data_IF_940475053889
#
_entry.id   IF_940475053889
#
_cell.length_a   1.000
_cell.length_b   1.000
_cell.length_c   1.000
_cell.angle_alpha   90.00
_cell.angle_beta   90.00
_cell.angle_gamma   90.00
#
_symmetry.space_group_name_H-M   'P 1'
#
loop_
_entity.id
_entity.type
_entity.pdbx_description
1 polymer ?
#
# COMPACT_ATOMS: atom_id res chain seq x y z
N UNK A 1 20.11 -12.85 -1.76
CA UNK A 1 20.47 -11.42 -3.01
C UNK A 1 19.33 -11.66 -3.83
N UNK A 2 18.74 -10.17 -3.20
CA UNK A 2 17.45 -9.70 -4.05
C UNK A 2 17.96 -9.00 -5.51
N UNK A 3 17.27 -9.13 -6.26
CA UNK A 3 17.08 -8.55 -7.27
C UNK A 3 16.89 -6.84 -7.55
N UNK A 4 17.29 -6.00 -7.19
CA UNK A 4 16.64 -4.50 -7.85
C UNK A 4 16.36 -4.47 -9.02
N UNK A 5 15.14 -4.65 -9.30
CA UNK A 5 14.77 -4.20 -11.01
C UNK A 5 14.58 -2.99 -11.43
N UNK A 6 14.79 -1.67 -10.57
CA UNK A 6 15.10 -0.23 -11.53
C UNK A 6 14.70 -0.60 -12.89
N UNK A 7 13.07 -0.14 -13.45
CA UNK A 7 13.02 0.24 -14.32
C UNK A 7 13.29 1.53 -14.39
N UNK A 8 14.20 2.07 -15.12
CA UNK A 8 14.54 3.79 -15.57
C UNK A 8 13.58 4.36 -16.63
N UNK A 9 12.53 5.17 -16.30
CA UNK A 9 11.61 5.73 -17.07
C UNK A 9 12.56 6.85 -17.70
N UNK A 10 12.98 6.88 -19.00
CA UNK A 10 13.37 7.76 -19.72
C UNK A 10 12.31 8.80 -19.99
N UNK A 11 12.19 9.60 -20.02
CA UNK A 11 11.05 10.95 -20.40
C UNK A 11 11.89 11.72 -21.25
N UNK A 12 11.65 12.31 -22.46
CA UNK A 12 12.71 13.61 -23.26
C UNK A 12 12.68 14.42 -22.53
N UNK A 13 13.60 15.11 -21.69
CA UNK A 13 13.93 16.68 -21.47
C UNK A 13 13.65 17.26 -22.53
N UNK A 14 12.65 18.13 -22.95
CA UNK A 14 12.40 19.69 -23.36
C UNK A 14 14.06 20.28 -22.76
N UNK A 15 14.51 21.05 -23.26
CA UNK A 15 15.55 21.83 -22.48
C UNK A 15 15.18 23.19 -22.11
N UNK A 16 14.17 23.73 -20.76
CA UNK A 16 13.73 24.19 -20.72
C UNK A 16 14.57 25.17 -20.15
N UNK A 17 15.14 26.57 -20.53
CA UNK A 17 16.32 27.16 -19.78
C UNK A 17 15.43 28.54 -19.14
N UNK A 18 15.82 28.53 -18.13
CA UNK A 18 14.70 29.79 -17.36
C UNK A 18 16.59 30.38 -16.38
N UNK A 19 15.99 31.63 -16.50
CA UNK A 19 17.12 32.40 -15.36
C UNK A 19 18.66 32.04 -15.52
N UNK A 20 19.04 31.63 -16.34
CA UNK A 20 20.25 31.33 -17.21
C UNK A 20 20.41 29.43 -16.58
N UNK A 21 19.55 28.57 -16.40
CA UNK A 21 19.68 27.60 -15.87
C UNK A 21 19.00 26.87 -17.17
N UNK A 22 19.89 25.47 -16.65
CA UNK A 22 19.11 24.13 -17.78
C UNK A 22 18.65 22.85 -17.12
N UNK A 23 17.66 22.95 -17.01
CA UNK A 23 17.60 21.38 -16.50
C UNK A 23 17.57 19.92 -17.72
N UNK A 24 18.95 19.58 -16.70
CA UNK A 24 19.61 18.87 -17.68
C UNK A 24 19.24 17.02 -17.58
N UNK A 25 18.71 16.60 -16.33
CA UNK A 25 18.13 15.22 -15.93
C UNK A 25 17.46 15.36 -14.68
N UNK A 26 16.00 14.11 -14.77
CA UNK A 26 15.80 13.92 -13.80
C UNK A 26 15.46 13.00 -13.42
N UNK A 27 15.50 12.16 -12.27
CA UNK A 27 15.38 11.48 -11.45
C UNK A 27 14.63 10.99 -10.74
N UNK A 28 13.03 10.95 -10.70
CA UNK A 28 11.61 10.81 -10.07
C UNK A 28 10.80 10.00 -10.35
N UNK A 29 10.86 8.97 -9.37
CA UNK A 29 10.24 8.05 -9.60
C UNK A 29 8.59 7.75 -9.76
N UNK A 30 7.84 7.33 -11.26
CA UNK A 30 6.34 7.52 -11.25
C UNK A 30 5.54 6.98 -10.31
N UNK A 31 6.15 5.63 -9.31
CA UNK A 31 5.01 4.82 -8.72
C UNK A 31 6.46 4.64 -7.57
N UNK A 32 5.23 4.66 -6.08
CA UNK A 32 6.18 4.43 -5.21
C UNK A 32 5.26 3.80 -4.37
N UNK A 33 5.96 2.48 -2.73
CA UNK A 33 4.64 2.00 -2.31
C UNK A 33 4.76 2.91 -1.17
N UNK A 34 3.70 3.11 -0.27
CA UNK A 34 3.19 3.52 0.88
C UNK A 34 4.07 3.47 1.58
N UNK A 35 4.78 4.47 2.71
CA UNK A 35 5.41 4.19 3.57
C UNK A 35 6.91 4.03 3.06
N UNK A 36 7.43 3.76 2.33
CA UNK A 36 8.61 3.76 1.55
C UNK A 36 9.35 5.46 1.59
N UNK A 37 10.98 5.18 1.58
CA UNK A 37 11.57 6.27 1.33
C UNK A 37 11.75 6.56 -0.25
N UNK A 38 12.00 7.40 -0.59
CA UNK A 38 12.28 7.91 -1.97
C UNK A 38 12.73 9.27 -2.35
N UNK A 39 13.62 9.00 -3.55
CA UNK A 39 14.29 10.57 -3.74
C UNK A 39 13.52 11.45 -4.86
N UNK A 40 13.41 12.83 -4.86
CA UNK A 40 13.60 13.36 -5.87
C UNK A 40 14.71 13.86 -6.48
N UNK A 41 15.36 14.15 -7.85
CA UNK A 41 16.68 14.27 -8.07
C UNK A 41 16.82 14.99 -8.92
N UNK A 42 17.06 16.74 -9.44
CA UNK A 42 17.00 17.30 -10.34
C UNK A 42 18.47 17.71 -10.90
N UNK A 43 19.10 17.36 -11.87
CA UNK A 43 20.47 18.10 -12.72
C UNK A 43 20.43 18.97 -13.12
N UNK A 44 20.70 20.41 -12.54
CA UNK A 44 21.15 21.86 -13.05
C UNK A 44 22.06 21.62 -13.92
N UNK A 45 22.31 22.70 -15.27
CA UNK A 45 22.98 23.49 -15.25
C UNK A 45 23.11 24.88 -15.47
N UNK A 46 24.21 25.43 -14.88
CA UNK A 46 24.18 27.09 -15.31
C UNK A 46 24.64 26.92 -16.52
N UNK A 47 23.99 27.97 -17.72
CA UNK A 47 24.16 28.22 -19.32
C UNK A 47 24.47 29.66 -19.07
N UNK A 48 24.67 30.14 -18.18
CA UNK A 48 24.51 31.87 -17.88
C UNK A 48 26.59 31.78 -17.86
N UNK A 49 26.36 33.04 -18.21
CA UNK A 49 28.49 33.47 -17.98
C UNK A 49 28.82 33.58 -16.88
N UNK A 50 28.26 33.59 -15.76
CA UNK A 50 28.56 33.64 -14.32
C UNK A 50 28.20 32.89 -13.41
N UNK A 51 28.99 32.72 -12.67
CA UNK A 51 28.67 32.17 -10.72
C UNK A 51 27.55 32.45 -10.05
N UNK A 52 26.53 31.42 -10.72
CA UNK A 52 25.18 31.63 -9.79
C UNK A 52 24.43 31.09 -8.97
N UNK A 53 24.03 31.07 -8.05
CA UNK A 53 22.79 29.98 -7.70
C UNK A 53 21.56 29.69 -7.99
N UNK A 54 20.84 28.45 -7.72
CA UNK A 54 19.56 28.09 -8.59
C UNK A 54 18.47 28.15 -7.35
N UNK A 55 17.48 29.06 -7.29
CA UNK A 55 16.63 29.06 -6.04
C UNK A 55 14.74 28.94 -6.83
N UNK A 56 13.68 28.09 -6.47
CA UNK A 56 12.63 27.72 -6.51
C UNK A 56 11.82 27.15 -5.98
N UNK A 57 10.66 27.60 -6.03
CA UNK A 57 9.44 27.15 -4.78
C UNK A 57 9.25 25.40 -5.68
N UNK A 58 9.13 25.00 -4.93
CA UNK A 58 8.24 23.44 -4.94
C UNK A 58 6.98 23.57 -4.71
N UNK A 59 6.59 23.53 -5.45
CA UNK A 59 4.79 23.33 -4.67
C UNK A 59 4.12 21.50 -5.53
N UNK A 60 3.50 21.89 -4.51
CA UNK A 60 2.93 20.47 -4.33
C UNK A 60 1.32 20.28 -4.16
N UNK A 61 0.35 19.38 -5.15
CA UNK A 61 -0.56 19.56 -5.46
C UNK A 61 -1.26 17.54 -5.31
N UNK A 62 -2.37 17.34 -4.32
CA UNK A 62 -3.10 16.24 -4.73
C UNK A 62 -3.97 15.73 -3.29
N UNK A 63 -4.28 14.59 -3.19
CA UNK A 63 -5.33 14.21 -2.16
C UNK A 63 -4.26 14.19 -1.31
N UNK A 64 -3.14 14.62 -0.77
CA UNK A 64 -2.19 14.81 0.48
C UNK A 64 -2.93 15.03 1.75
N UNK A 65 -3.57 14.16 2.20
CA UNK A 65 -3.96 14.35 3.89
C UNK A 65 -2.10 14.41 4.73
N UNK A 66 -1.88 15.92 5.05
CA UNK A 66 -1.02 16.63 5.38
C UNK A 66 -0.13 17.00 4.81
N UNK A 67 -0.86 17.65 4.04
CA UNK A 67 -0.38 19.14 3.12
C UNK A 67 0.52 19.95 3.48
N UNK A 68 1.39 19.29 3.96
CA UNK A 68 2.89 20.21 4.47
C UNK A 68 3.99 19.55 3.89
N UNK A 69 4.62 20.38 2.82
CA UNK A 69 5.60 20.85 2.40
C UNK A 69 5.64 21.95 1.08
N UNK A 70 5.40 23.04 1.02
CA UNK A 70 6.10 24.62 0.08
C UNK A 70 7.76 24.09 0.28
N UNK A 71 8.07 23.39 -0.12
CA UNK A 71 9.43 23.30 -0.37
C UNK A 71 10.13 24.25 -1.09
N UNK A 72 11.96 24.51 -0.89
CA UNK A 72 12.31 25.12 -2.02
C UNK A 72 13.83 24.35 -2.35
N UNK A 73 13.43 24.60 -3.75
CA UNK A 73 15.02 24.02 -4.52
C UNK A 73 15.67 25.20 -4.65
N UNK A 74 17.01 24.37 -3.52
CA UNK A 74 18.28 26.02 -3.64
C UNK A 74 19.43 24.73 -3.53
N UNK A 75 20.44 25.61 -4.43
CA UNK A 75 21.75 24.83 -4.64
C UNK A 75 22.73 26.28 -4.18
N UNK A 76 23.96 25.94 -4.31
CA UNK A 76 25.03 26.49 -4.27
C UNK A 76 25.46 27.23 -5.52
N UNK A 77 26.27 28.12 -5.26
CA UNK A 77 26.80 28.45 -6.61
C UNK A 77 27.30 27.87 -7.64
N UNK A 78 26.63 27.99 -8.76
CA UNK A 78 26.88 27.01 -9.63
C UNK A 78 28.03 27.77 -10.95
N UNK A 79 29.11 27.19 -11.05
CA UNK A 79 30.45 28.16 -11.98
C UNK A 79 29.26 27.85 -13.49
N UNK A 80 29.39 28.62 -14.28
CA UNK A 80 29.37 28.51 -15.99
C UNK A 80 29.81 27.48 -16.17
N UNK A 81 28.80 26.83 -17.09
CA UNK A 81 28.94 25.02 -18.02
C UNK A 81 29.34 24.92 -16.87
N UNK A 82 29.17 24.74 -15.60
CA UNK A 82 29.02 23.44 -14.47
C UNK A 82 27.56 23.09 -14.42
N UNK A 83 27.21 21.41 -13.87
CA UNK A 83 26.12 21.04 -13.34
C UNK A 83 25.80 21.15 -11.69
N UNK A 84 25.22 20.63 -11.06
CA UNK A 84 24.78 21.18 -9.57
C UNK A 84 23.62 19.24 -9.69
N UNK A 85 23.74 18.42 -9.12
CA UNK A 85 22.74 17.89 -8.60
C UNK A 85 21.77 18.52 -7.06
N UNK A 86 20.28 18.73 -6.86
CA UNK A 86 19.28 18.70 -6.09
C UNK A 86 19.00 17.29 -5.84
N UNK A 87 18.37 17.06 -4.64
CA UNK A 87 17.90 15.84 -4.31
C UNK A 87 17.02 16.33 -3.06
N UNK A 88 16.23 15.87 -2.54
CA UNK A 88 15.36 15.76 -1.36
C UNK A 88 14.74 14.10 -1.14
N UNK A 89 14.48 13.62 -0.29
CA UNK A 89 13.82 12.56 0.47
C UNK A 89 12.94 12.77 0.84
N UNK A 90 11.81 11.52 0.55
CA UNK A 90 10.18 11.65 0.46
C UNK A 90 9.48 9.92 1.21
N UNK A 91 8.42 10.61 1.94
CA UNK A 91 7.76 9.66 2.46
C UNK A 91 5.89 10.02 2.96
N UNK A 92 5.67 9.08 1.66
CA UNK A 92 3.78 8.97 1.90
C UNK A 92 3.47 7.99 2.63
N UNK A 93 2.76 8.33 3.97
CA UNK A 93 2.09 7.09 4.82
C UNK A 93 0.37 6.66 4.15
N UNK A 94 0.17 7.42 3.18
CA UNK A 94 -0.87 7.19 2.61
C UNK A 94 -1.47 6.60 0.66
N UNK A 95 -2.13 6.21 0.30
CA UNK A 95 -1.99 6.41 -1.48
C UNK A 95 -2.50 7.28 -1.89
N UNK A 96 -1.85 7.89 -2.51
CA UNK A 96 -1.89 9.41 -3.18
C UNK A 96 -1.91 9.22 -4.50
N UNK A 97 -2.32 9.88 -5.49
CA UNK A 97 -1.75 10.86 -6.60
C UNK A 97 -0.96 12.07 -6.33
N UNK A 98 0.63 12.23 -6.51
CA UNK A 98 1.09 13.51 -5.86
C UNK A 98 1.82 14.45 -7.24
N UNK A 99 1.73 15.64 -7.35
CA UNK A 99 2.21 16.22 -8.64
C UNK A 99 3.16 17.67 -7.62
N UNK A 100 4.41 17.38 -8.05
CA UNK A 100 5.19 18.44 -7.92
C UNK A 100 5.24 19.06 -8.81
N UNK A 101 5.32 20.62 -9.03
CA UNK A 101 5.55 21.80 -9.80
C UNK A 101 6.57 22.36 -8.88
N UNK A 102 8.28 22.70 -9.85
CA UNK A 102 9.22 23.30 -9.89
C UNK A 102 8.78 24.68 -10.65
N UNK A 103 8.46 25.49 -10.02
CA UNK A 103 7.70 26.51 -10.26
C UNK A 103 8.64 27.77 -11.73
N UNK A 104 9.95 28.05 -10.92
CA UNK A 104 10.84 28.13 -12.21
C UNK A 104 10.87 27.92 -13.27
N UNK A 105 11.18 26.53 -13.16
CA UNK A 105 11.47 25.67 -14.44
C UNK A 105 9.73 25.55 -15.19
N UNK A 106 9.15 25.38 -14.71
CA UNK A 106 7.55 25.40 -15.59
C UNK A 106 7.47 23.57 -15.44
N UNK A 107 8.23 23.04 -14.75
CA UNK A 107 8.26 21.42 -14.81
C UNK A 107 7.30 20.93 -13.50
N UNK A 108 6.59 19.72 -14.04
CA UNK A 108 5.69 18.92 -13.31
C UNK A 108 6.02 17.50 -13.03
N UNK A 109 6.36 17.21 -11.85
CA UNK A 109 6.43 15.43 -11.89
C UNK A 109 4.79 14.79 -10.88
N UNK A 110 4.64 13.60 -12.11
CA UNK A 110 3.44 12.95 -11.47
C UNK A 110 4.08 11.52 -10.56
N UNK A 111 3.77 11.28 -8.96
CA UNK A 111 4.13 10.18 -9.07
C UNK A 111 3.05 9.70 -7.87
N UNK A 112 2.54 8.27 -8.19
CA UNK A 112 1.48 7.13 -7.93
C UNK A 112 2.02 6.83 -6.64
N UNK A 113 1.43 7.19 -5.60
CA UNK A 113 1.73 6.35 -4.29
C UNK A 113 0.65 4.95 -4.22
N UNK A 114 1.22 4.24 -4.18
CA UNK A 114 0.26 2.65 -4.11
C UNK A 114 0.60 2.20 -2.80
N UNK A 115 -0.57 1.09 -3.13
CA UNK A 115 -0.88 -0.04 -1.34
C UNK A 115 0.74 -0.98 -1.48
N UNK A 116 0.94 -1.86 -0.37
CA UNK A 116 1.23 -2.72 -0.64
C UNK A 116 0.97 -4.03 -1.02
N UNK A 117 1.99 -5.09 -1.96
CA UNK A 117 1.36 -5.69 -2.67
C UNK A 117 2.54 -7.06 -1.81
N UNK A 118 1.76 -8.11 -1.58
CA UNK A 118 2.84 -9.02 -0.27
C UNK A 118 2.75 -10.57 -0.32
N UNK A 119 3.20 -11.38 -0.46
CA UNK A 119 3.02 -12.69 0.02
C UNK A 119 2.08 -13.16 1.09
N UNK A 120 0.96 -14.21 0.83
CA UNK A 120 0.62 -15.06 2.40
C UNK A 120 1.46 -15.37 3.35
N UNK A 121 1.71 -14.92 4.68
CA UNK A 121 2.34 -14.86 5.53
C UNK A 121 2.85 -13.89 6.11
N UNK A 122 3.18 -12.65 5.06
CA UNK A 122 3.71 -11.24 5.09
C UNK A 122 2.67 -10.55 5.63
N UNK A 123 3.44 -9.65 6.49
CA UNK A 123 2.34 -8.25 7.83
C UNK A 123 2.92 -6.76 7.04
N UNK A 124 1.10 -6.52 6.64
CA UNK A 124 1.13 -4.96 6.28
C UNK A 124 1.05 -4.27 7.93
N UNK A 125 1.53 -3.07 7.89
CA UNK A 125 1.48 -1.90 9.05
C UNK A 125 1.20 -0.73 8.73
N UNK A 126 -0.39 -0.79 9.27
CA UNK A 126 -0.94 0.60 8.56
C UNK A 126 -0.44 1.62 9.11
N UNK A 127 -1.18 2.98 8.67
CA UNK A 127 -0.64 4.09 9.42
C UNK A 127 -1.25 4.79 10.55
N UNK A 128 -2.48 3.74 10.75
CA UNK A 128 -2.98 3.64 12.55
C UNK A 128 -2.12 2.22 13.48
N UNK A 129 -1.36 2.23 13.11
CA UNK A 129 -0.40 0.85 13.85
C UNK A 129 -1.18 -0.29 14.05
N UNK A 130 -2.22 -0.38 13.22
CA UNK A 130 -2.40 -2.01 12.93
C UNK A 130 -1.36 -2.64 12.12
N UNK A 131 -0.66 -3.92 12.49
CA UNK A 131 -0.58 -5.05 11.97
C UNK A 131 -1.41 -6.27 11.43
N UNK A 132 -1.41 -5.98 10.20
CA UNK A 132 -2.39 -7.46 9.65
C UNK A 132 -1.15 -8.42 8.48
N UNK A 133 -1.84 -9.23 9.06
CA UNK A 133 -1.06 -10.48 8.27
C UNK A 133 -2.45 -11.73 7.76
N UNK A 134 -2.21 -11.75 6.12
CA UNK A 134 -3.13 -12.83 5.88
C UNK A 134 -2.08 -14.15 5.77
N UNK A 135 -1.98 -15.31 6.61
CA UNK A 135 -1.55 -16.31 6.84
C UNK A 135 -1.23 -17.33 5.89
N UNK A 136 -2.90 -17.86 5.50
CA UNK A 136 -3.17 -18.84 4.51
C UNK A 136 -4.07 -18.68 4.02
N UNK A 137 -4.61 -19.64 3.05
CA UNK A 137 -6.06 -19.92 2.32
C UNK A 137 -6.17 -21.06 2.32
N UNK A 138 -7.29 -21.85 3.24
CA UNK A 138 -7.72 -23.32 3.07
C UNK A 138 -8.78 -23.25 1.85
N UNK A 139 -8.67 -24.37 1.20
CA UNK A 139 -9.50 -24.69 0.25
C UNK A 139 -9.92 -25.78 0.64
N UNK A 140 -11.84 -26.13 0.75
CA UNK A 140 -12.17 -27.78 1.20
C UNK A 140 -13.52 -27.44 0.31
N UNK A 141 -14.08 -28.71 0.22
CA UNK A 141 -15.19 -28.99 -0.23
C UNK A 141 -16.51 -28.71 0.81
N UNK A 142 -15.81 -29.30 2.01
CA UNK A 142 -16.60 -29.68 3.29
C UNK A 142 -16.21 -28.42 4.60
N UNK A 143 -17.13 -28.18 5.33
CA UNK A 143 -16.44 -27.68 6.69
C UNK A 143 -17.52 -28.38 7.79
N UNK A 144 -16.93 -28.80 9.15
CA UNK A 144 -17.79 -30.04 10.04
C UNK A 144 -18.01 -28.38 11.30
N UNK A 145 -19.03 -28.48 11.76
CA UNK A 145 -19.41 -27.16 13.18
C UNK A 145 -19.94 -28.40 14.75
N UNK A 146 -19.79 -28.00 15.48
CA UNK A 146 -20.62 -28.81 16.60
C UNK A 146 -21.69 -27.82 17.21
N UNK A 147 -22.43 -27.99 17.22
CA UNK A 147 -23.34 -27.15 17.57
C UNK A 147 -23.85 -27.32 19.09
N UNK A 148 -24.61 -25.64 19.56
CA UNK A 148 -24.44 -25.53 20.77
C UNK A 148 -25.10 -26.80 22.04
N UNK A 149 -26.04 -28.09 20.88
CA UNK A 149 -26.85 -29.14 21.56
C UNK A 149 -26.08 -30.00 21.39
N UNK A 150 -25.03 -29.96 21.15
CA UNK A 150 -23.66 -31.10 21.30
C UNK A 150 -23.99 -32.68 19.66
N UNK A 151 -23.12 -32.69 19.42
CA UNK A 151 -22.55 -33.85 17.93
C UNK A 151 -21.87 -33.06 17.20
N UNK A 152 -22.28 -33.27 15.78
CA UNK A 152 -20.92 -32.55 14.90
C UNK A 152 -21.76 -32.29 14.08
N UNK A 153 -21.63 -31.61 13.22
CA UNK A 153 -22.98 -31.10 11.60
C UNK A 153 -21.98 -30.88 10.64
N UNK A 154 -21.92 -31.80 9.43
CA UNK A 154 -21.06 -31.30 7.95
C UNK A 154 -21.97 -30.52 7.21
N UNK A 155 -21.01 -29.46 6.36
CA UNK A 155 -21.78 -28.65 5.86
C UNK A 155 -21.06 -28.35 4.74
N UNK A 156 -21.57 -29.18 3.11
CA UNK A 156 -20.97 -28.96 2.23
C UNK A 156 -21.07 -27.59 1.46
N UNK A 157 -20.10 -27.20 0.88
CA UNK A 157 -20.41 -26.52 -0.60
C UNK A 157 -21.54 -26.85 -1.22
N UNK A 158 -22.15 -25.91 -1.92
CA UNK A 158 -22.99 -26.09 -2.60
C UNK A 158 -22.48 -26.67 -4.44
N UNK A 159 -23.55 -27.41 -5.15
CA UNK A 159 -23.03 -27.76 -6.30
C UNK A 159 -21.95 -26.87 -7.16
N UNK A 160 -20.76 -27.70 -7.33
CA UNK A 160 -19.83 -26.59 -8.58
C UNK A 160 -19.21 -25.80 -7.68
N UNK A 161 -18.91 -25.22 -6.55
CA UNK A 161 -18.19 -24.58 -5.28
C UNK A 161 -17.44 -25.37 -4.52
N UNK A 162 -16.53 -24.53 -3.46
CA UNK A 162 -15.79 -24.84 -2.70
C UNK A 162 -15.96 -23.69 -1.28
N UNK A 163 -15.23 -24.25 -0.49
CA UNK A 163 -15.67 -23.50 0.58
C UNK A 163 -14.01 -22.69 0.68
N UNK A 164 -13.73 -21.37 0.64
CA UNK A 164 -12.22 -20.72 0.91
C UNK A 164 -12.78 -20.21 2.61
N UNK A 165 -11.62 -20.75 3.21
CA UNK A 165 -11.25 -20.17 4.64
C UNK A 165 -9.92 -19.40 4.60
N UNK A 166 -10.25 -18.92 4.92
CA UNK A 166 -8.65 -17.11 4.73
C UNK A 166 -8.73 -17.19 6.56
N UNK A 167 -7.32 -17.26 6.54
CA UNK A 167 -7.10 -16.88 8.07
C UNK A 167 -6.12 -15.86 7.98
N UNK A 168 -6.94 -14.92 9.06
CA UNK A 168 -6.41 -13.40 9.29
C UNK A 168 -5.87 -13.06 10.35
N UNK A 169 -4.66 -12.65 10.49
CA UNK A 169 -4.31 -12.12 11.99
C UNK A 169 -4.79 -10.85 11.95
N UNK A 170 -4.94 -9.98 13.44
CA UNK A 170 -5.01 -8.33 13.12
C UNK A 170 -4.15 -8.14 14.56
N UNK A 171 -2.69 -7.27 14.54
CA UNK A 171 -2.20 -7.14 16.47
C UNK A 171 -2.22 -5.51 16.35
N UNK A 172 -2.91 -4.89 17.51
CA UNK A 172 -2.50 -3.81 17.78
C UNK A 172 -1.26 -3.09 18.00
N UNK A 173 -0.43 -2.89 17.14
CA UNK A 173 1.43 -2.16 17.72
C UNK A 173 0.85 -0.47 17.87
N UNK A 174 0.01 0.01 18.08
CA UNK A 174 -0.41 1.35 19.08
C UNK A 174 -0.02 1.46 20.39
N UNK A 175 0.46 2.43 21.26
CA UNK A 175 0.44 2.16 22.29
C UNK A 175 -0.31 2.63 23.36
N UNK A 176 -1.97 2.45 22.48
CA UNK A 176 -2.99 2.58 23.39
C UNK A 176 -3.88 1.49 22.87
N UNK A 177 -5.44 1.75 23.47
CA UNK A 177 -6.06 0.43 23.21
C UNK A 177 -6.83 1.10 21.61
N UNK A 178 -6.87 -0.32 20.52
CA UNK A 178 -7.38 -0.07 19.78
C UNK A 178 -8.60 -0.65 19.10
N UNK A 179 -9.55 -0.58 18.13
CA UNK A 179 -10.34 -1.30 17.46
C UNK A 179 -9.80 -1.90 16.71
N UNK A 180 -10.08 -3.37 16.72
CA UNK A 180 -8.98 -4.26 15.16
C UNK A 180 -10.03 -3.65 14.29
N UNK A 181 -9.81 -4.34 12.91
CA UNK A 181 -10.33 -4.06 11.73
C UNK A 181 -11.45 -5.24 11.99
N UNK A 182 -12.52 -4.67 10.80
CA UNK A 182 -13.58 -5.80 10.92
C UNK A 182 -13.58 -7.01 9.71
N UNK A 183 -13.81 -7.70 10.02
CA UNK A 183 -13.96 -8.96 8.50
C UNK A 183 -14.89 -8.51 7.45
N UNK A 184 -15.20 -7.62 7.45
CA UNK A 184 -16.26 -7.26 6.32
C UNK A 184 -15.14 -5.95 5.74
N UNK A 185 -14.17 -5.48 6.22
CA UNK A 185 -13.07 -4.60 5.60
C UNK A 185 -12.34 -5.28 4.53
N UNK A 186 -12.19 -6.68 5.03
CA UNK A 186 -10.87 -7.50 4.48
C UNK A 186 -11.99 -8.67 3.30
N UNK A 187 -11.61 -8.25 2.02
CA UNK A 187 -11.98 -8.97 0.84
C UNK A 187 -11.14 -9.98 0.07
N UNK A 188 -11.53 -11.28 -0.64
CA UNK A 188 -11.41 -11.71 -1.14
C UNK A 188 -11.64 -11.44 -2.78
N UNK A 189 -10.89 -11.16 -3.37
CA UNK A 189 -10.69 -11.20 -4.97
C UNK A 189 -10.65 -12.20 -5.88
N UNK A 190 -11.42 -13.09 -6.28
CA UNK A 190 -11.02 -14.01 -7.51
C UNK A 190 -11.39 -13.39 -9.30
N UNK A 191 -10.65 -13.73 -9.98
CA UNK A 191 -10.17 -12.85 -11.21
C UNK A 191 -11.04 -11.48 -11.42
N UNK A 192 -10.04 -10.72 -10.25
CA UNK A 192 -10.76 -9.65 -10.55
C UNK A 192 -11.89 -9.04 -9.66
N UNK A 193 -12.74 -9.90 -9.37
CA UNK A 193 -14.02 -9.51 -8.88
C UNK A 193 -13.99 -9.83 -7.23
N UNK A 194 -14.65 -8.77 -6.68
CA UNK A 194 -14.82 -9.71 -5.24
C UNK A 194 -15.86 -10.27 -4.84
N UNK A 195 -15.47 -11.16 -3.90
CA UNK A 195 -16.48 -12.37 -3.09
C UNK A 195 -17.01 -11.59 -2.21
N UNK A 196 -18.32 -12.10 -1.88
CA UNK A 196 -18.81 -11.93 -0.70
C UNK A 196 -19.03 -12.86 0.62
N UNK A 197 -18.54 -12.26 1.53
CA UNK A 197 -18.07 -13.14 2.50
C UNK A 197 -19.50 -14.29 3.13
N UNK A 198 -19.13 -14.78 3.55
CA UNK A 198 -20.29 -16.42 3.95
C UNK A 198 -20.50 -16.46 5.27
N UNK A 199 -22.61 -16.33 5.36
CA UNK A 199 -22.72 -16.12 6.77
C UNK A 199 -22.49 -17.84 7.38
N UNK A 200 -21.64 -18.30 7.82
CA UNK A 200 -21.23 -20.03 8.33
C UNK A 200 -21.71 -19.79 9.64
N UNK A 201 -22.51 -20.99 10.31
CA UNK A 201 -22.37 -21.30 11.22
C UNK A 201 -21.32 -20.94 12.61
N UNK A 202 -21.81 -20.45 13.11
CA UNK A 202 -20.52 -20.38 14.30
C UNK A 202 -19.95 -21.81 15.25
N UNK A 203 -18.65 -21.88 15.19
CA UNK A 203 -18.30 -23.13 15.40
C UNK A 203 -17.26 -22.93 16.66
N UNK A 204 -17.13 -24.02 17.77
CA UNK A 204 -16.19 -24.42 18.64
C UNK A 204 -15.75 -26.00 18.01
N UNK A 205 -15.14 -25.92 17.22
CA UNK A 205 -14.54 -27.20 16.34
C UNK A 205 -13.64 -27.26 15.32
N UNK A 206 -13.60 -27.89 14.76
CA UNK A 206 -12.29 -28.35 13.89
C UNK A 206 -11.55 -27.38 13.36
N UNK A 207 -12.16 -26.11 13.03
CA UNK A 207 -11.14 -24.70 12.70
C UNK A 207 -11.04 -23.65 14.59
N UNK A 208 -10.54 -24.07 15.27
CA UNK A 208 -10.22 -23.78 16.65
C UNK A 208 -10.30 -22.43 16.98
N UNK A 209 -9.48 -21.17 15.66
CA UNK A 209 -9.97 -20.03 15.82
C UNK A 209 -11.04 -19.23 15.65
N UNK A 210 -12.07 -18.13 16.49
CA UNK A 210 -13.09 -18.12 16.28
C UNK A 210 -12.94 -16.72 14.89
N UNK A 211 -14.52 -16.90 14.25
CA UNK A 211 -14.49 -15.86 13.13
C UNK A 211 -13.85 -14.74 13.36
N UNK A 212 -13.33 -14.34 12.49
CA UNK A 212 -12.71 -12.76 12.82
C UNK A 212 -13.23 -11.09 12.56
N UNK A 213 -13.56 -10.56 13.60
CA UNK A 213 -14.37 -9.77 13.78
C UNK A 213 -14.09 -8.55 14.90
N UNK A 214 -14.65 -7.55 14.74
CA UNK A 214 -14.08 -6.51 15.52
C UNK A 214 -13.79 -6.66 16.83
N UNK A 215 -12.83 -6.49 17.32
CA UNK A 215 -12.44 -6.38 18.93
C UNK A 215 -11.74 -5.01 19.34
N UNK A 216 -11.78 -4.44 20.40
CA UNK A 216 -10.94 -3.46 21.11
C UNK A 216 -10.02 -4.17 22.10
N UNK A 217 -8.57 -4.23 21.58
CA UNK A 217 -7.78 -4.30 22.12
C UNK A 217 -6.91 -3.91 22.52
N UNK A 218 -6.07 -4.24 23.44
CA UNK A 218 -5.14 -3.51 24.64
C UNK A 218 -3.82 -3.50 23.22
N UNK A 219 -2.29 -2.63 23.95
CA UNK A 219 -1.37 -2.47 23.07
C UNK A 219 -0.72 -4.23 22.84
N UNK A 220 -0.27 -4.15 21.66
CA UNK A 220 0.56 -5.82 21.47
C UNK A 220 -0.54 -6.75 21.75
N UNK A 221 -1.46 -6.47 21.64
CA UNK A 221 -2.66 -7.72 21.66
C UNK A 221 -2.87 -8.02 19.93
N UNK A 222 -3.44 -9.36 19.88
CA UNK A 222 -3.45 -9.66 18.80
C UNK A 222 -4.65 -10.88 18.45
N UNK A 223 -5.77 -10.29 17.54
CA UNK A 223 -7.29 -11.32 17.08
C UNK A 223 -6.43 -12.21 15.48
N UNK A 224 -6.88 -13.50 16.49
CA UNK A 224 -6.84 -14.02 14.85
C UNK A 224 -7.92 -14.95 14.31
N UNK A 225 -8.71 -15.45 12.99
CA UNK A 225 -9.65 -15.72 13.12
C UNK A 225 -9.45 -15.76 11.85
N UNK A 226 -10.82 -16.58 11.07
CA UNK A 226 -11.32 -16.74 9.99
C UNK A 226 -12.23 -15.95 9.21
N UNK A 227 -12.24 -16.32 7.89
CA UNK A 227 -13.40 -15.17 7.14
C UNK A 227 -13.54 -16.85 6.30
N UNK A 228 -14.66 -16.63 6.09
CA UNK A 228 -15.39 -17.92 5.22
C UNK A 228 -15.70 -17.77 3.80
N UNK A 229 -15.92 -17.82 2.39
CA UNK A 229 -16.00 -17.65 1.13
C UNK A 229 -16.65 -19.16 0.81
N UNK A 230 -17.72 -18.63 -0.47
CA UNK A 230 -17.76 -19.76 -1.78
C UNK A 230 -17.20 -19.18 -2.68
N UNK A 231 -16.75 -20.30 -3.30
CA UNK A 231 -16.13 -20.01 -4.82
C UNK A 231 -16.09 -20.69 -5.69
N UNK A 232 -16.08 -20.84 -7.15
CA UNK A 232 -15.87 -22.12 -7.78
C UNK A 232 -14.92 -23.17 -7.29
N UNK A 233 -15.62 -24.26 -8.11
CA UNK A 233 -14.52 -25.38 -7.38
C UNK A 233 -12.97 -25.85 -8.28
N UNK A 234 -13.29 -24.97 -9.27
CA UNK A 234 -11.99 -24.76 -10.25
C UNK A 234 -11.12 -23.62 -9.83
N UNK A 235 -11.23 -22.72 -8.93
CA UNK A 235 -10.23 -21.98 -8.78
C UNK A 235 -9.48 -22.40 -7.18
N UNK A 236 -8.07 -22.18 -7.60
CA UNK A 236 -6.98 -22.42 -7.16
C UNK A 236 -6.49 -21.91 -6.22
N UNK A 237 -5.60 -21.32 -5.29
CA UNK A 237 -4.91 -20.29 -4.35
C UNK A 237 -4.41 -19.15 -5.14
N UNK A 238 -3.70 -19.73 -6.50
CA UNK A 238 -2.73 -18.89 -7.13
C UNK A 238 -3.78 -17.90 -7.69
N UNK A 239 -5.27 -18.27 -7.73
CA UNK A 239 -6.19 -17.32 -8.44
C UNK A 239 -6.64 -16.38 -6.81
N UNK A 240 -6.75 -16.50 -6.06
CA UNK A 240 -6.87 -16.19 -4.70
C UNK A 240 -5.97 -14.57 -4.44
N UNK A 241 -6.54 -13.53 -4.09
CA UNK A 241 -5.77 -12.34 -3.89
C UNK A 241 -6.65 -11.62 -2.78
N UNK A 242 -6.25 -11.85 -1.55
CA UNK A 242 -6.95 -10.65 -0.20
C UNK A 242 -6.26 -9.28 -0.25
N UNK A 243 -7.39 -8.29 -0.26
CA UNK A 243 -7.46 -7.17 -0.10
C UNK A 243 -7.96 -6.66 1.55
N UNK A 244 -7.20 -5.81 1.71
CA UNK A 244 -7.33 -4.70 3.19
C UNK A 244 -7.20 -3.75 3.20
N UNK A 245 -8.42 -2.96 3.08
CA UNK A 245 -8.80 -1.23 3.16
C UNK A 245 -9.17 -1.01 4.47
N UNK A 246 -8.52 0.68 4.36
CA UNK A 246 -8.54 1.40 5.76
C UNK A 246 -8.60 3.00 5.33
N UNK A 247 -8.85 3.68 6.27
CA UNK A 247 -8.58 4.99 6.41
C UNK A 247 -9.04 5.90 7.94
N UNK A 248 -8.28 6.77 7.82
CA UNK A 248 -8.37 7.36 9.54
C UNK A 248 -8.51 8.58 9.41
N UNK A 249 -9.31 9.42 8.44
CA UNK A 249 -9.80 10.51 7.70
C UNK A 249 -8.54 11.64 7.38
N UNK A 250 -7.12 11.17 7.89
CA UNK A 250 -5.88 11.40 6.97
C UNK A 250 -5.83 10.49 5.90
N UNK A 251 -6.88 10.37 5.03
CA UNK A 251 -6.25 8.88 3.65
C UNK A 251 -6.32 7.85 3.83
N UNK A 252 -6.42 7.24 3.25
CA UNK A 252 -6.49 5.88 2.99
C UNK A 252 -5.49 5.40 2.76
N UNK A 253 -5.60 3.91 2.81
CA UNK A 253 -4.29 2.83 2.79
C UNK A 253 -4.95 1.68 1.60
N UNK A 254 -4.05 0.68 1.24
CA UNK A 254 -4.88 -0.95 0.99
C UNK A 254 -3.37 -1.57 1.19
N UNK A 255 -3.58 -3.19 1.55
CA UNK A 255 -2.74 -3.79 1.15
C UNK A 255 -3.07 -5.20 0.42
N UNK A 256 -2.46 -6.27 -0.69
CA UNK A 256 -2.68 -7.09 -0.96
C UNK A 256 -2.19 -8.20 -1.19
N UNK A 257 -2.57 -9.38 -0.90
CA UNK A 257 -1.84 -10.80 -0.25
C UNK A 257 -2.36 -11.65 -1.68
N UNK A 258 -1.21 -12.46 -2.16
CA UNK A 258 -1.52 -12.92 -3.09
C UNK A 258 -0.58 -14.38 -2.71
N UNK A 259 -0.77 -15.66 -3.47
CA UNK A 259 0.75 -16.49 -3.82
C UNK A 259 1.65 -16.01 -4.53
#
# INVERSE_FOLDING_TARGET
MSNETTTSGGGGGGKTTVDGFQLVSTDVPKQVTMGQQFSLSLTLKNVGDEPKAFQSSVQVDGNSPGAQQTGQMQTDKIDPGKTTKWSTTLTYPYVAKVNYRIEKLDETFTIDIVGEKLSFGETFRSPTEVAMTIQDITLTDHYRYEPSGGGSENVEASDGRQWAFVTVKAENKFRMKQTLPKGEQIHLIVGGDKVSMADIAKEDGKYKVNRFGDRTVASGESLTGWLAYEISADTSVDDLTVEWKGSDGNGSWWARWSQ
#
